data_IF_241836536520
#
_entry.id   IF_241836536520
#
_cell.length_a   1.000
_cell.length_b   1.000
_cell.length_c   1.000
_cell.angle_alpha   90.00
_cell.angle_beta   90.00
_cell.angle_gamma   90.00
#
_symmetry.space_group_name_H-M   'P 1'
#
loop_
_entity.id
_entity.type
_entity.pdbx_description
1 polymer ?
#
# COMPACT_ATOMS: atom_id res chain seq x y z
N UNK A 1 28.61 -2.65 58.50
CA UNK A 1 28.33 -2.79 57.07
C UNK A 1 27.88 -3.52 56.35
N UNK A 2 26.25 -3.42 55.89
CA UNK A 2 26.24 -2.67 55.32
C UNK A 2 26.38 -3.52 53.59
N UNK A 3 25.31 -3.36 53.06
CA UNK A 3 25.14 -4.04 51.69
C UNK A 3 23.30 -4.91 51.44
N UNK A 4 22.54 -3.63 51.75
CA UNK A 4 21.21 -4.32 51.47
C UNK A 4 21.42 -3.54 49.59
N UNK A 5 20.61 -4.87 48.86
CA UNK A 5 20.57 -4.92 47.14
C UNK A 5 19.27 -4.35 47.18
N UNK A 6 19.40 -2.99 46.97
CA UNK A 6 18.47 -1.84 46.72
C UNK A 6 17.74 -2.78 45.18
N UNK A 7 17.00 -2.77 45.24
CA UNK A 7 16.53 -2.96 43.43
C UNK A 7 15.94 -2.23 42.93
N UNK A 8 16.60 -2.05 41.74
CA UNK A 8 16.55 -1.19 40.85
C UNK A 8 15.19 -0.62 40.48
N UNK A 9 14.69 0.10 41.51
CA UNK A 9 13.04 0.84 41.04
C UNK A 9 13.35 1.84 39.98
N UNK A 10 12.85 1.35 38.92
CA UNK A 10 12.67 2.50 37.84
C UNK A 10 11.55 3.25 37.86
N UNK A 11 12.65 4.33 38.36
CA UNK A 11 11.72 5.64 38.24
C UNK A 11 10.72 6.14 37.46
N UNK A 12 9.81 5.59 37.95
CA UNK A 12 8.04 5.78 37.15
C UNK A 12 7.96 6.88 37.30
N UNK A 13 7.53 8.43 36.18
CA UNK A 13 7.02 9.17 36.19
C UNK A 13 5.93 10.11 37.17
N UNK A 14 6.75 10.76 38.31
CA UNK A 14 5.45 10.90 39.05
C UNK A 14 4.13 11.30 38.60
N UNK A 15 3.43 10.13 38.74
CA UNK A 15 1.57 10.75 38.16
C UNK A 15 1.35 8.75 37.12
N UNK A 16 1.98 8.13 37.30
CA UNK A 16 1.53 6.64 36.08
C UNK A 16 1.69 5.57 37.33
N UNK A 17 0.70 5.07 37.75
CA UNK A 17 0.65 3.62 38.29
C UNK A 17 0.94 2.87 37.51
N UNK A 18 1.12 1.38 37.90
CA UNK A 18 1.59 0.15 37.14
C UNK A 18 0.40 0.07 36.48
N UNK A 19 -0.66 0.13 36.91
CA UNK A 19 -1.72 -0.46 36.13
C UNK A 19 -2.32 0.24 35.08
N UNK A 20 -1.88 1.97 35.13
CA UNK A 20 -2.39 2.67 34.00
C UNK A 20 -1.18 2.54 32.38
N UNK A 21 0.36 2.01 33.59
CA UNK A 21 1.26 2.00 32.07
C UNK A 21 1.03 0.78 31.09
N UNK A 22 0.34 -0.69 32.02
CA UNK A 22 -0.23 -2.00 31.80
C UNK A 22 -1.32 -1.48 30.91
N UNK A 23 -2.48 -0.71 31.13
CA UNK A 23 -3.19 -0.56 30.04
C UNK A 23 -3.07 0.67 29.01
N UNK A 24 -2.00 0.87 29.00
CA UNK A 24 -1.22 2.03 27.44
C UNK A 24 -0.75 1.39 26.99
N UNK A 25 0.11 0.31 27.67
CA UNK A 25 0.61 -0.76 26.47
C UNK A 25 -0.03 -1.71 25.70
N UNK A 26 -1.76 -1.77 25.97
CA UNK A 26 -2.54 -2.77 25.58
C UNK A 26 -2.61 -2.11 24.55
N UNK A 27 -3.29 -0.55 24.81
CA UNK A 27 -4.00 0.23 23.99
C UNK A 27 -3.18 0.38 22.84
N UNK A 28 -1.65 0.82 22.98
CA UNK A 28 -0.56 0.84 21.89
C UNK A 28 -0.14 -0.30 20.95
N UNK A 29 -0.63 -1.23 21.41
CA UNK A 29 -0.42 -2.48 20.86
C UNK A 29 -1.42 -2.78 20.05
N UNK A 30 -2.65 -2.53 20.16
CA UNK A 30 -3.84 -2.78 19.97
C UNK A 30 -4.10 -1.73 18.61
N UNK A 31 -3.77 -0.40 18.83
CA UNK A 31 -3.27 0.82 18.13
C UNK A 31 -2.90 0.26 17.05
N UNK A 32 -1.55 -0.80 16.90
CA UNK A 32 -0.67 -0.62 16.08
C UNK A 32 -0.91 -1.99 14.81
N UNK A 33 -1.50 -2.96 15.77
CA UNK A 33 -2.71 -3.89 14.93
C UNK A 33 -3.84 -3.37 14.18
N UNK A 34 -4.19 -2.81 14.59
CA UNK A 34 -5.56 -1.70 13.54
C UNK A 34 -4.87 -0.84 12.57
N UNK A 35 -3.73 -0.58 13.28
CA UNK A 35 -2.55 0.35 11.61
C UNK A 35 -2.20 -0.65 10.84
N UNK A 36 -2.02 -2.13 10.84
CA UNK A 36 -1.19 -3.14 10.46
C UNK A 36 -2.51 -3.56 9.06
N UNK A 37 -3.66 -3.21 9.85
CA UNK A 37 -4.87 -3.84 8.63
C UNK A 37 -4.89 -3.20 7.65
N UNK A 38 -4.67 -3.78 6.59
CA UNK A 38 -4.81 -2.95 5.22
C UNK A 38 -6.61 -3.17 4.24
N UNK A 39 -6.98 -2.21 3.87
CA UNK A 39 -7.58 -2.26 2.96
C UNK A 39 -7.41 -2.29 1.56
N UNK A 40 -8.82 -3.18 0.50
CA UNK A 40 -8.92 -3.22 -0.63
C UNK A 40 -9.10 -1.84 -1.11
N UNK A 41 -8.98 -0.84 -1.93
CA UNK A 41 -9.33 0.67 -2.62
C UNK A 41 -10.09 -0.05 -3.64
N UNK A 42 -9.73 -0.52 -4.32
CA UNK A 42 -9.51 -1.24 -5.75
C UNK A 42 -9.47 -2.27 -6.33
N UNK A 43 -9.92 -3.28 -7.57
CA UNK A 43 -9.67 -3.97 -8.36
C UNK A 43 -9.59 -4.17 -9.17
N UNK A 44 -8.72 -4.70 -10.03
CA UNK A 44 -8.80 -5.35 -11.47
C UNK A 44 -8.53 -6.52 -12.11
N UNK A 45 -9.62 -7.29 -12.81
CA UNK A 45 -8.91 -8.49 -13.69
C UNK A 45 -8.59 -8.24 -15.25
N UNK A 46 -7.37 -8.81 -15.39
CA UNK A 46 -6.64 -8.61 -16.81
C UNK A 46 -7.19 -10.56 -17.25
N UNK A 47 -7.82 -10.43 -18.32
CA UNK A 47 -7.81 -11.21 -19.14
C UNK A 47 -6.46 -11.82 -19.81
N UNK A 48 -6.18 -12.71 -19.42
CA UNK A 48 -4.59 -13.42 -20.21
C UNK A 48 -4.96 -13.77 -21.51
N UNK A 49 -4.62 -14.01 -22.49
CA UNK A 49 -4.77 -14.36 -23.97
C UNK A 49 -5.69 -15.97 -23.74
N UNK A 50 -4.79 -17.04 -22.62
CA UNK A 50 -5.31 -18.00 -22.42
C UNK A 50 -6.76 -18.32 -21.79
N UNK A 51 -7.63 -19.01 -22.01
CA UNK A 51 -9.00 -19.59 -21.37
C UNK A 51 -9.06 -19.48 -20.30
N UNK A 52 -7.52 -20.03 -19.33
CA UNK A 52 -7.81 -20.66 -18.13
C UNK A 52 -6.80 -19.55 -17.32
N UNK A 53 -6.37 -19.04 -17.30
CA UNK A 53 -5.13 -17.55 -16.74
C UNK A 53 -5.83 -16.48 -17.15
N UNK A 54 -6.24 -15.58 -15.25
CA UNK A 54 -6.18 -14.43 -15.71
C UNK A 54 -5.16 -13.68 -14.65
N UNK A 55 -5.37 -12.59 -14.44
CA UNK A 55 -4.59 -11.90 -13.32
C UNK A 55 -5.11 -11.16 -12.33
N UNK A 56 -4.93 -10.45 -11.38
CA UNK A 56 -5.50 -9.80 -10.60
C UNK A 56 -4.67 -8.35 -10.33
N UNK A 57 -5.20 -7.22 -10.16
CA UNK A 57 -4.65 -6.53 -9.49
C UNK A 57 -5.14 -5.68 -8.42
N UNK A 58 -4.58 -5.33 -6.91
CA UNK A 58 -5.71 -5.18 -6.25
C UNK A 58 -5.37 -3.69 -5.88
N UNK A 59 -5.54 -2.36 -5.80
CA UNK A 59 -4.79 -1.39 -4.77
C UNK A 59 -5.40 -1.43 -3.50
N UNK A 60 -4.13 -1.78 -2.44
CA UNK A 60 -4.32 -1.94 -1.15
C UNK A 60 -4.03 -0.48 -0.67
N UNK A 61 -4.46 -0.32 0.51
CA UNK A 61 -3.94 0.45 1.09
C UNK A 61 -3.47 0.63 2.79
N UNK A 62 -3.12 1.31 3.64
CA UNK A 62 -2.78 0.77 4.84
C UNK A 62 -2.42 2.46 5.75
N UNK A 63 -2.61 2.39 6.49
CA UNK A 63 -2.41 3.79 7.42
C UNK A 63 -0.93 3.95 7.93
N UNK A 64 -0.17 5.15 7.65
CA UNK A 64 0.51 5.04 8.24
C UNK A 64 0.88 5.97 9.35
N UNK A 65 0.87 6.01 10.49
CA UNK A 65 0.24 7.28 11.60
C UNK A 65 1.75 7.93 11.56
N UNK A 66 2.89 8.05 11.33
CA UNK A 66 3.86 8.46 11.37
C UNK A 66 4.18 9.42 10.56
N UNK A 67 3.70 9.43 9.12
CA UNK A 67 3.81 10.21 8.23
C UNK A 67 2.42 11.13 8.02
N UNK A 68 1.78 10.69 8.91
CA UNK A 68 0.05 11.29 8.76
C UNK A 68 -0.67 10.93 7.09
N UNK A 69 -0.25 10.19 6.86
CA UNK A 69 -0.62 9.72 5.24
C UNK A 69 -1.42 8.14 5.08
N UNK A 70 -1.68 7.66 4.04
CA UNK A 70 -2.10 6.94 3.68
C UNK A 70 -1.17 6.32 2.94
N UNK A 71 -0.75 5.19 2.93
CA UNK A 71 0.05 4.34 1.97
C UNK A 71 -0.68 3.73 1.29
N UNK A 72 0.05 3.33 0.14
CA UNK A 72 -1.05 2.89 -1.09
C UNK A 72 0.27 1.37 -2.22
N UNK A 73 -0.45 0.51 -2.53
CA UNK A 73 0.89 -0.47 -2.71
C UNK A 73 -0.02 -1.05 -3.83
N UNK A 74 0.12 -1.29 -4.83
CA UNK A 74 -0.28 -2.60 -5.95
C UNK A 74 0.19 -3.77 -5.57
N UNK A 75 -0.84 -5.36 -4.99
CA UNK A 75 -0.57 -6.22 -4.89
C UNK A 75 -1.16 -7.06 -6.04
N UNK A 76 -0.37 -7.96 -6.95
CA UNK A 76 -0.99 -8.67 -8.09
C UNK A 76 -1.15 -10.11 -7.66
N UNK A 77 -1.89 -10.65 -8.37
CA UNK A 77 -2.11 -12.24 -8.24
C UNK A 77 -2.64 -12.97 -9.49
N UNK A 78 -2.02 -14.32 -9.81
CA UNK A 78 -2.45 -15.02 -11.05
C UNK A 78 -3.21 -15.72 -10.40
N UNK A 79 -4.56 -15.50 -11.21
CA UNK A 79 -5.79 -16.36 -11.35
C UNK A 79 -6.21 -17.82 -12.18
N UNK A 80 -5.79 -19.06 -11.72
CA UNK A 80 -6.06 -19.82 -12.09
C UNK A 80 -7.67 -20.56 -11.75
N UNK A 81 -8.03 -21.08 -12.50
CA UNK A 81 -8.87 -22.08 -12.68
C UNK A 81 -9.10 -23.22 -12.32
N UNK A 82 -9.01 -23.80 -11.38
CA UNK A 82 -9.18 -25.23 -11.13
C UNK A 82 -9.90 -25.77 -11.67
N UNK A 83 -11.66 -25.52 -11.45
CA UNK A 83 -12.72 -25.96 -11.58
C UNK A 83 -13.73 -25.29 -11.73
N UNK A 84 -14.78 -25.49 -12.32
CA UNK A 84 -16.21 -24.46 -12.78
C UNK A 84 -16.06 -23.41 -11.46
N UNK A 85 -16.78 -24.10 -10.03
CA UNK A 85 -16.56 -23.39 -8.76
C UNK A 85 -15.64 -22.75 -8.06
N UNK A 86 -13.87 -23.35 -8.50
CA UNK A 86 -13.24 -23.22 -7.53
C UNK A 86 -11.92 -22.24 -8.37
N UNK A 87 -11.04 -21.30 -7.44
CA UNK A 87 -10.10 -20.26 -8.62
C UNK A 87 -9.06 -20.80 -7.32
N UNK A 88 -7.77 -20.66 -7.79
CA UNK A 88 -6.90 -20.56 -7.11
C UNK A 88 -5.85 -19.43 -7.40
N UNK A 89 -5.41 -18.47 -5.98
CA UNK A 89 -4.91 -16.81 -6.13
C UNK A 89 -3.34 -17.32 -6.00
N UNK A 90 -2.45 -16.93 -6.80
CA UNK A 90 -1.16 -17.02 -6.34
C UNK A 90 -0.74 -15.79 -6.68
N UNK A 91 -0.73 -14.94 -4.95
CA UNK A 91 -0.07 -14.23 -4.84
C UNK A 91 1.50 -13.64 -4.98
N UNK A 92 1.66 -12.62 -5.31
CA UNK A 92 3.08 -12.16 -5.92
C UNK A 92 3.77 -11.40 -4.44
N UNK A 93 4.87 -12.16 -4.27
CA UNK A 93 5.25 -12.14 -2.72
C UNK A 93 5.65 -10.79 -2.00
N UNK A 94 5.89 -9.71 -3.08
CA UNK A 94 6.14 -8.63 -2.56
C UNK A 94 5.02 -7.18 -3.23
N UNK A 95 4.51 -6.50 -2.71
CA UNK A 95 3.63 -5.70 -3.11
C UNK A 95 4.54 -4.63 -3.65
N UNK A 96 3.98 -3.44 -4.13
CA UNK A 96 4.85 -1.94 -5.43
C UNK A 96 3.69 -1.28 -4.60
N UNK A 97 4.82 -0.31 -3.85
CA UNK A 97 3.96 0.85 -3.40
C UNK A 97 3.81 2.32 -4.60
N UNK A 98 3.05 2.97 -4.05
CA UNK A 98 2.65 4.00 -5.27
C UNK A 98 2.57 4.91 -4.98
N UNK A 99 3.77 5.27 -4.28
CA UNK A 99 4.53 6.74 -4.01
C UNK A 99 4.21 7.91 -4.93
N UNK A 100 3.40 8.73 -4.44
CA UNK A 100 3.54 9.77 -5.49
C UNK A 100 2.46 10.19 -7.09
N UNK A 101 1.54 8.46 -6.77
CA UNK A 101 0.55 8.23 -7.39
C UNK A 101 -0.40 9.37 -7.69
N UNK A 102 -1.24 10.03 -8.58
CA UNK A 102 -2.18 10.23 -8.37
C UNK A 102 -3.23 9.56 -9.32
N UNK A 103 -2.87 8.98 -9.84
CA UNK A 103 -4.23 8.70 -10.95
C UNK A 103 -3.60 6.98 -11.64
N UNK A 104 -4.72 6.13 -11.45
CA UNK A 104 -4.34 5.27 -11.87
C UNK A 104 -5.93 4.46 -12.18
N UNK A 105 -5.72 4.38 -13.86
CA UNK A 105 -7.17 4.41 -14.69
C UNK A 105 -6.46 3.19 -15.75
N UNK A 106 -7.98 1.79 -15.93
CA UNK A 106 -7.62 1.05 -16.35
C UNK A 106 -7.61 1.60 -17.87
N UNK A 107 -7.13 1.11 -19.37
CA UNK A 107 -7.08 1.05 -20.42
C UNK A 107 -8.75 0.87 -21.12
N UNK A 108 -9.37 1.50 -22.00
CA UNK A 108 -10.57 1.00 -22.72
C UNK A 108 -10.72 -0.61 -22.74
N UNK A 109 -9.38 -1.26 -23.10
CA UNK A 109 -9.72 -2.43 -23.72
C UNK A 109 -9.49 -3.28 -22.42
N UNK A 110 -8.90 -2.51 -21.10
CA UNK A 110 -9.05 -3.76 -19.83
C UNK A 110 -7.80 -3.96 -19.55
N UNK A 111 -6.90 -4.33 -20.52
CA UNK A 111 -5.63 -5.02 -20.94
C UNK A 111 -4.41 -4.43 -20.07
N UNK A 112 -4.37 -3.09 -19.67
CA UNK A 112 -3.11 -2.04 -19.03
C UNK A 112 -4.09 -1.32 -17.90
N UNK A 113 -3.12 -0.36 -17.35
CA UNK A 113 -3.48 0.63 -16.45
C UNK A 113 -2.37 2.18 -16.95
N UNK A 114 -2.99 3.22 -16.99
CA UNK A 114 -2.52 3.90 -16.77
C UNK A 114 -2.38 4.51 -15.28
N UNK A 115 -1.00 4.63 -14.68
CA UNK A 115 -0.40 5.28 -13.54
C UNK A 115 0.39 6.60 -13.48
N UNK A 116 -0.22 7.61 -13.30
CA UNK A 116 0.12 8.88 -12.88
C UNK A 116 0.94 8.99 -11.57
N UNK A 117 2.21 9.36 -11.90
CA UNK A 117 3.28 9.88 -10.92
C UNK A 117 3.20 11.45 -11.07
N UNK A 118 2.69 12.20 -9.73
CA UNK A 118 3.13 13.66 -9.91
C UNK A 118 4.17 13.41 -8.71
N UNK A 119 5.46 14.69 -8.89
CA UNK A 119 6.26 14.75 -7.77
C UNK A 119 5.91 15.55 -6.78
N UNK A 120 6.21 15.56 -5.44
CA UNK A 120 6.07 16.54 -4.72
C UNK A 120 6.94 18.23 -4.45
N UNK A 121 8.11 17.90 -5.67
CA UNK A 121 8.92 18.48 -6.22
C UNK A 121 9.23 18.94 -7.74
N UNK A 122 10.01 19.89 -8.18
CA UNK A 122 10.10 20.51 -9.71
C UNK A 122 10.27 19.62 -10.42
N UNK A 123 10.80 17.76 -9.94
CA UNK A 123 11.35 16.57 -11.19
C UNK A 123 9.64 16.61 -12.23
N UNK A 124 9.99 15.88 -12.82
CA UNK A 124 9.30 15.51 -14.15
C UNK A 124 7.57 14.90 -13.53
N UNK A 125 6.76 15.47 -14.48
CA UNK A 125 5.32 13.93 -14.40
C UNK A 125 5.92 12.68 -14.49
N UNK A 126 4.91 11.53 -14.47
CA UNK A 126 5.18 10.69 -14.89
C UNK A 126 4.37 9.55 -15.13
N UNK A 127 4.01 9.25 -16.42
CA UNK A 127 3.05 8.22 -17.35
C UNK A 127 3.29 6.88 -17.53
N UNK A 128 2.90 6.47 -16.71
CA UNK A 128 3.47 5.02 -16.49
C UNK A 128 2.34 4.33 -17.15
N UNK A 129 2.21 3.11 -17.98
CA UNK A 129 1.78 2.14 -18.73
C UNK A 129 1.97 0.42 -17.86
N UNK A 130 1.08 0.26 -17.09
CA UNK A 130 1.55 -1.14 -16.38
C UNK A 130 0.43 -2.31 -17.35
N UNK A 131 1.32 -3.27 -17.85
CA UNK A 131 0.33 -4.58 -18.00
C UNK A 131 0.70 -5.82 -17.11
N UNK A 132 0.04 -6.45 -16.84
CA UNK A 132 0.53 -7.95 -16.07
C UNK A 132 1.09 -7.66 -15.15
N UNK A 133 0.89 -6.77 -14.25
CA UNK A 133 1.34 -6.28 -13.14
C UNK A 133 2.52 -5.90 -12.98
N UNK A 134 3.23 -5.47 -14.09
CA UNK A 134 4.73 -5.08 -14.46
C UNK A 134 4.59 -3.68 -15.15
N UNK A 135 5.73 -2.94 -14.99
CA UNK A 135 6.03 -1.32 -16.18
C UNK A 135 6.10 -1.81 -17.13
N UNK A 136 5.36 -1.61 -18.07
CA UNK A 136 6.05 -1.96 -19.35
C UNK A 136 6.28 -0.51 -20.54
N UNK A 137 6.16 0.79 -20.35
CA UNK A 137 6.83 1.79 -20.33
C UNK A 137 6.52 2.88 -19.17
N UNK A 138 7.41 3.44 -19.16
CA UNK A 138 7.50 5.36 -18.49
C UNK A 138 7.85 6.01 -19.53
N UNK A 139 7.03 7.37 -19.45
CA UNK A 139 7.50 8.34 -19.59
C UNK A 139 7.76 10.02 -19.08
N UNK A 140 8.69 10.62 -18.99
CA UNK A 140 9.13 11.84 -18.31
C UNK A 140 8.54 12.95 -18.99
N UNK A 141 7.76 13.80 -18.37
CA UNK A 141 6.59 14.82 -18.68
C UNK A 141 7.44 16.21 -18.31
N UNK A 142 8.68 16.87 -18.65
CA UNK A 142 8.86 18.07 -17.75
C UNK A 142 7.92 19.46 -17.66
N UNK A 143 8.63 19.89 -16.61
CA UNK A 143 7.28 20.89 -16.06
C UNK A 143 7.10 22.03 -17.30
N UNK A 144 8.32 22.13 -17.84
CA UNK A 144 8.04 22.84 -19.09
C UNK A 144 7.41 22.90 -20.05
N UNK A 145 6.65 21.27 -20.34
CA UNK A 145 6.22 20.70 -21.27
C UNK A 145 4.09 20.71 -20.43
N UNK A 146 4.11 20.38 -19.39
CA UNK A 146 2.96 20.14 -18.70
C UNK A 146 3.31 19.90 -17.15
N UNK A 147 2.76 20.45 -16.23
CA UNK A 147 2.41 19.81 -14.78
C UNK A 147 1.94 18.79 -14.37
N UNK A 148 1.60 18.78 -13.04
CA UNK A 148 1.33 17.26 -13.00
C UNK A 148 -0.36 17.25 -12.91
N UNK A 149 -0.41 16.23 -13.26
CA UNK A 149 -1.86 15.37 -14.14
C UNK A 149 -2.76 15.00 -13.12
N UNK A 150 -3.77 15.08 -12.96
CA UNK A 150 -4.92 14.46 -12.14
C UNK A 150 -6.36 14.26 -13.06
N UNK A 151 -7.16 13.49 -12.58
CA UNK A 151 -8.30 13.13 -12.95
C UNK A 151 -9.54 14.47 -12.68
N UNK A 152 -10.53 14.65 -13.61
CA UNK A 152 -11.30 15.55 -12.83
C UNK A 152 -12.41 15.20 -11.68
N UNK A 153 -12.37 13.39 -11.22
CA UNK A 153 -12.86 12.96 -10.27
C UNK A 153 -14.47 12.92 -10.73
N UNK A 154 -15.01 12.34 -12.08
CA UNK A 154 -16.48 12.32 -12.56
C UNK A 154 -15.89 10.95 -12.71
#
# INVERSE_FOLDING_TARGET
MEGSKVGLVKDLPLGLDPTTEEEYTSQSNLLEEFTNISNIDKAWTFKSGSVTDSQGMFLISQPNLLANKRRKFILSTQITKESPTSVNLQWAPFPVEMTGVSVIVPSPSGTKLLVVRNPENESPCKLEIWSQSQLDKEYHVPPTVHGSVYTDGW
#
